data_IF_702041609144
#
_entry.id   IF_702041609144
#
_cell.length_a   1.000
_cell.length_b   1.000
_cell.length_c   1.000
_cell.angle_alpha   90.00
_cell.angle_beta   90.00
_cell.angle_gamma   90.00
#
_symmetry.space_group_name_H-M   'P 1'
#
loop_
_entity.id
_entity.type
_entity.pdbx_description
1 polymer ?
#
# COMPACT_ATOMS: atom_id res chain seq x y z
N UNK A 1 -72.20 39.54 49.14
CA UNK A 1 -72.02 38.72 48.20
C UNK A 1 -70.70 37.78 48.57
N UNK A 2 -70.87 36.64 48.57
CA UNK A 2 -69.57 35.92 49.21
C UNK A 2 -69.12 35.25 47.75
N UNK A 3 -67.87 35.80 47.11
CA UNK A 3 -66.84 35.60 46.35
C UNK A 3 -66.00 33.84 46.68
N UNK A 4 -66.54 33.08 46.01
CA UNK A 4 -66.05 31.54 46.03
C UNK A 4 -65.14 31.64 44.80
N UNK A 5 -64.05 31.29 45.28
CA UNK A 5 -62.31 30.95 44.43
C UNK A 5 -62.60 29.63 43.81
N UNK A 6 -62.76 29.39 42.79
CA UNK A 6 -62.57 27.85 42.70
C UNK A 6 -61.17 26.93 42.44
N UNK A 7 -61.33 26.00 43.11
CA UNK A 7 -59.59 25.39 43.54
C UNK A 7 -59.27 24.31 42.33
N UNK A 8 -58.84 25.28 41.05
CA UNK A 8 -58.29 24.39 39.62
C UNK A 8 -57.23 23.77 40.03
N UNK A 9 -56.11 25.03 40.52
CA UNK A 9 -54.59 24.80 40.56
C UNK A 9 -54.20 23.32 41.25
N UNK A 10 -55.02 23.43 42.44
CA UNK A 10 -54.39 22.47 42.87
C UNK A 10 -54.60 20.70 42.50
N UNK A 11 -56.14 20.52 41.61
CA UNK A 11 -56.33 19.30 41.34
C UNK A 11 -55.08 18.64 39.65
N UNK A 12 -54.80 20.42 38.91
CA UNK A 12 -53.99 20.02 37.83
C UNK A 12 -52.47 19.45 38.31
N UNK A 13 -52.13 20.62 39.41
CA UNK A 13 -50.90 19.73 40.28
C UNK A 13 -50.39 18.48 40.65
N UNK A 14 -51.48 18.39 41.12
CA UNK A 14 -51.72 16.72 42.13
C UNK A 14 -51.64 15.51 40.59
N UNK A 15 -52.82 15.86 39.05
CA UNK A 15 -52.69 15.01 38.01
C UNK A 15 -51.64 15.03 37.59
N UNK A 16 -50.60 16.06 37.25
CA UNK A 16 -49.14 16.22 36.95
C UNK A 16 -48.22 15.45 37.62
N UNK A 17 -47.97 15.49 38.87
CA UNK A 17 -47.31 14.63 39.83
C UNK A 17 -47.46 13.50 39.91
N UNK A 18 -48.48 12.74 39.77
CA UNK A 18 -48.84 11.43 39.38
C UNK A 18 -48.26 10.86 38.16
N UNK A 19 -48.70 11.99 37.14
CA UNK A 19 -48.19 11.50 35.72
C UNK A 19 -46.14 11.69 35.79
N UNK A 20 -46.04 12.16 36.59
CA UNK A 20 -44.07 12.66 36.88
C UNK A 20 -43.85 11.28 37.34
N UNK A 21 -44.78 10.63 38.49
CA UNK A 21 -44.32 9.15 39.19
C UNK A 21 -44.30 8.02 37.87
N UNK A 22 -44.87 8.16 37.07
CA UNK A 22 -44.92 6.68 35.93
C UNK A 22 -44.37 6.49 35.35
N UNK A 23 -43.41 7.80 34.84
CA UNK A 23 -42.19 7.64 33.64
C UNK A 23 -40.99 7.44 33.99
N UNK A 24 -40.78 7.55 35.50
CA UNK A 24 -39.48 6.74 36.10
C UNK A 24 -39.18 5.52 36.37
N UNK A 25 -40.20 4.91 35.61
CA UNK A 25 -39.25 3.31 34.80
C UNK A 25 -38.13 2.94 34.17
N UNK A 26 -36.97 3.77 34.50
CA UNK A 26 -35.92 3.23 33.80
C UNK A 26 -35.68 1.96 35.07
N UNK A 27 -35.74 0.81 34.40
CA UNK A 27 -35.56 -0.16 35.02
C UNK A 27 -34.00 -0.24 34.86
N UNK A 28 -33.56 -0.26 36.57
CA UNK A 28 -32.33 -0.74 36.30
C UNK A 28 -31.98 -2.03 35.65
N UNK A 29 -30.88 -1.91 34.70
CA UNK A 29 -30.58 -2.87 34.43
C UNK A 29 -30.37 -4.25 35.52
N UNK A 30 -30.86 -5.19 35.41
CA UNK A 30 -30.47 -5.77 36.85
C UNK A 30 -29.11 -6.28 36.89
N UNK A 31 -28.41 -6.52 38.16
CA UNK A 31 -26.52 -6.70 38.07
C UNK A 31 -26.78 -8.33 37.64
N UNK A 32 -27.46 -8.90 36.78
CA UNK A 32 -27.54 -10.29 35.76
C UNK A 32 -27.58 -9.83 34.72
N UNK A 33 -27.71 -8.36 33.91
CA UNK A 33 -27.63 -8.18 32.63
C UNK A 33 -25.90 -8.45 32.07
N UNK A 34 -26.18 -9.39 31.50
CA UNK A 34 -24.59 -10.06 31.12
C UNK A 34 -24.95 -9.85 29.70
N UNK A 35 -23.58 -8.23 29.24
CA UNK A 35 -23.72 -8.28 28.21
C UNK A 35 -23.16 -9.49 27.55
N UNK A 36 -24.49 -9.81 25.96
CA UNK A 36 -24.30 -10.89 25.46
C UNK A 36 -22.70 -10.97 24.38
N UNK A 37 -21.73 -11.35 25.27
CA UNK A 37 -20.62 -11.54 24.33
C UNK A 37 -20.66 -11.87 23.05
N UNK A 38 -19.46 -11.64 22.04
CA UNK A 38 -19.55 -12.66 20.86
C UNK A 38 -18.94 -14.00 21.30
N UNK A 39 -19.71 -14.58 20.11
CA UNK A 39 -19.41 -16.55 19.97
C UNK A 39 -18.19 -16.71 20.17
N UNK A 40 -18.05 -17.58 21.20
CA UNK A 40 -16.99 -18.12 21.72
C UNK A 40 -16.42 -19.00 20.58
N UNK A 41 -17.33 -19.86 19.95
CA UNK A 41 -17.52 -21.17 19.26
C UNK A 41 -16.02 -20.89 17.99
N UNK A 42 -14.76 -21.80 18.22
CA UNK A 42 -14.03 -22.11 17.26
C UNK A 42 -14.13 -22.96 16.10
N UNK A 43 -14.98 -23.28 15.73
CA UNK A 43 -14.90 -24.34 14.96
C UNK A 43 -16.13 -23.66 13.86
N UNK A 44 -15.41 -24.17 12.82
CA UNK A 44 -15.22 -23.24 11.53
C UNK A 44 -16.31 -24.45 10.78
N UNK A 45 -15.35 -25.41 10.37
CA UNK A 45 -16.10 -26.54 9.48
C UNK A 45 -15.83 -27.87 9.90
N UNK A 46 -16.53 -28.57 10.56
CA UNK A 46 -16.36 -30.35 10.67
C UNK A 46 -16.76 -31.39 9.96
N UNK A 47 -18.36 -30.72 9.62
CA UNK A 47 -19.37 -31.62 8.52
C UNK A 47 -19.72 -30.61 7.37
N UNK A 48 -19.98 -29.46 8.04
CA UNK A 48 -20.87 -28.32 7.65
C UNK A 48 -20.28 -27.28 8.07
N UNK A 49 -20.51 -26.03 7.54
CA UNK A 49 -20.45 -24.57 8.18
C UNK A 49 -20.80 -24.17 9.64
N UNK A 50 -20.56 -23.73 10.56
CA UNK A 50 -20.88 -23.66 11.64
C UNK A 50 -20.66 -21.92 11.82
N UNK A 51 -21.68 -21.26 11.91
CA UNK A 51 -22.12 -20.01 12.67
C UNK A 51 -21.57 -18.62 11.30
N UNK A 52 -21.46 -19.16 10.25
CA UNK A 52 -20.96 -18.57 9.75
C UNK A 52 -22.29 -17.40 8.93
N UNK A 53 -22.84 -17.34 8.72
CA UNK A 53 -24.61 -16.89 7.75
C UNK A 53 -24.64 -17.41 6.85
N UNK A 54 -25.50 -17.09 5.97
CA UNK A 54 -25.63 -17.34 4.22
C UNK A 54 -24.90 -17.04 3.44
N UNK A 55 -24.29 -15.70 3.69
CA UNK A 55 -23.15 -15.02 2.88
C UNK A 55 -21.64 -15.15 3.13
N UNK A 56 -21.06 -16.18 3.40
CA UNK A 56 -19.73 -16.39 4.15
C UNK A 56 -18.69 -16.45 3.04
N UNK A 57 -18.60 -16.83 1.50
CA UNK A 57 -17.09 -17.37 0.93
C UNK A 57 -17.62 -16.00 -0.04
N UNK A 58 -16.33 -15.47 0.33
CA UNK A 58 -15.80 -14.10 -1.17
C UNK A 58 -14.77 -14.47 -1.57
N UNK A 59 -14.49 -15.05 -2.70
CA UNK A 59 -13.41 -15.12 -3.93
C UNK A 59 -12.69 -14.10 -4.13
N UNK A 60 -11.63 -14.17 -4.32
CA UNK A 60 -10.98 -12.48 -4.99
C UNK A 60 -10.99 -12.67 -6.39
N UNK A 61 -11.20 -11.05 -6.76
CA UNK A 61 -11.66 -10.64 -7.77
C UNK A 61 -10.82 -11.02 -9.04
N UNK A 62 -9.82 -11.38 -9.38
CA UNK A 62 -9.27 -11.80 -9.79
C UNK A 62 -9.05 -13.83 -9.76
N UNK A 63 -9.13 -14.60 -9.25
CA UNK A 63 -9.85 -15.93 -8.88
C UNK A 63 -10.66 -16.39 -9.77
N UNK A 64 -10.89 -17.59 -9.45
CA UNK A 64 -11.58 -18.42 -10.22
C UNK A 64 -12.98 -18.58 -8.98
N UNK A 65 -13.87 -17.45 -9.17
CA UNK A 65 -15.40 -17.62 -8.07
C UNK A 65 -15.95 -19.09 -8.19
N UNK A 66 -16.02 -19.63 -9.12
CA UNK A 66 -16.21 -21.34 -8.84
C UNK A 66 -15.62 -22.73 -8.47
N UNK A 67 -14.31 -22.09 -7.95
CA UNK A 67 -13.61 -22.71 -7.39
C UNK A 67 -13.86 -23.69 -6.01
N UNK A 68 -14.64 -23.23 -5.02
CA UNK A 68 -14.83 -23.66 -3.87
C UNK A 68 -16.42 -24.31 -4.19
N UNK A 69 -16.01 -25.68 -3.10
CA UNK A 69 -17.78 -26.50 -2.96
C UNK A 69 -17.54 -27.29 -1.83
N UNK A 70 -18.19 -28.19 -0.92
CA UNK A 70 -18.43 -29.28 -0.09
C UNK A 70 -18.75 -30.16 -0.89
N UNK A 71 -17.42 -30.97 -0.39
CA UNK A 71 -17.39 -32.78 -0.97
C UNK A 71 -18.06 -33.50 -0.50
N UNK A 72 -18.76 -34.38 -0.47
CA UNK A 72 -19.26 -35.75 0.39
C UNK A 72 -19.12 -37.04 0.08
N UNK A 73 -17.66 -37.19 -0.49
CA UNK A 73 -17.21 -38.13 -0.91
C UNK A 73 -15.78 -38.63 -0.16
N UNK A 74 -15.44 -37.55 0.12
CA UNK A 74 -13.54 -37.38 0.69
C UNK A 74 -13.80 -36.92 2.11
N UNK A 75 -13.09 -36.96 3.21
CA UNK A 75 -13.28 -36.60 4.28
C UNK A 75 -12.27 -37.49 5.27
N UNK A 76 -11.75 -36.24 6.05
CA UNK A 76 -10.83 -37.07 6.89
C UNK A 76 -11.56 -37.43 8.23
N UNK A 77 -12.38 -36.62 8.32
CA UNK A 77 -13.34 -37.41 9.64
C UNK A 77 -14.43 -37.23 8.99
N UNK A 78 -15.63 -38.04 9.60
CA UNK A 78 -17.13 -37.80 9.26
C UNK A 78 -17.37 -37.87 7.91
N UNK A 79 -18.38 -37.39 6.89
CA UNK A 79 -19.14 -37.53 5.85
C UNK A 79 -18.72 -36.25 4.69
N UNK A 80 -18.06 -34.89 5.46
CA UNK A 80 -17.63 -34.02 3.98
C UNK A 80 -16.31 -33.20 4.38
N UNK A 81 -16.07 -32.98 3.32
CA UNK A 81 -14.65 -32.23 3.67
C UNK A 81 -15.38 -30.38 2.65
N UNK A 82 -14.33 -29.51 2.86
CA UNK A 82 -14.12 -28.19 1.91
C UNK A 82 -13.59 -28.77 1.01
N UNK A 83 -14.16 -28.19 -0.32
CA UNK A 83 -12.85 -29.05 -1.88
C UNK A 83 -12.59 -27.24 -2.25
N UNK A 84 -11.74 -27.28 -2.83
CA UNK A 84 -11.32 -26.33 -3.68
C UNK A 84 -10.22 -26.87 -5.03
N UNK A 85 -11.08 -26.44 -6.11
CA UNK A 85 -10.96 -27.22 -7.23
C UNK A 85 -9.97 -25.66 -8.17
N UNK A 86 -8.72 -26.03 -8.16
CA UNK A 86 -8.02 -25.12 -8.77
C UNK A 86 -7.77 -25.16 -10.03
N UNK A 87 -7.74 -24.10 -10.55
CA UNK A 87 -7.96 -24.07 -12.15
C UNK A 87 -6.99 -24.55 -13.08
N UNK A 88 -6.78 -24.82 -14.37
CA UNK A 88 -5.37 -24.48 -15.23
C UNK A 88 -5.03 -22.93 -15.43
N UNK A 89 -3.68 -23.04 -15.96
CA UNK A 89 -3.11 -21.81 -15.80
C UNK A 89 -3.91 -20.94 -16.63
N UNK A 90 -4.34 -21.56 -17.84
CA UNK A 90 -5.27 -20.98 -18.76
C UNK A 90 -6.79 -21.12 -18.99
N UNK A 91 -7.54 -21.48 -17.32
CA UNK A 91 -8.60 -21.35 -17.22
C UNK A 91 -9.77 -20.11 -17.74
N UNK A 92 -10.37 -20.26 -18.30
CA UNK A 92 -11.49 -18.46 -19.06
C UNK A 92 -11.66 -18.28 -17.68
N UNK A 93 -11.93 -18.94 -16.38
CA UNK A 93 -12.96 -18.36 -15.24
C UNK A 93 -11.71 -17.41 -13.82
N UNK A 94 -10.75 -17.89 -14.49
CA UNK A 94 -9.20 -16.98 -13.61
C UNK A 94 -8.38 -18.33 -13.86
N UNK A 95 -7.12 -17.76 -13.63
CA UNK A 95 -5.96 -18.88 -13.33
C UNK A 95 -5.44 -19.47 -12.00
N UNK A 96 -6.00 -19.30 -10.98
CA UNK A 96 -6.12 -19.78 -9.62
C UNK A 96 -7.34 -19.49 -8.96
N UNK A 97 -7.30 -20.44 -8.21
CA UNK A 97 -8.48 -20.69 -6.58
C UNK A 97 -8.08 -19.30 -5.38
N UNK A 98 -8.99 -18.93 -4.72
CA UNK A 98 -8.41 -18.14 -4.06
C UNK A 98 -9.53 -17.04 -3.14
N UNK A 99 -9.96 -17.23 -1.86
CA UNK A 99 -11.09 -16.39 -1.81
C UNK A 99 -10.65 -16.39 0.27
N UNK A 100 -12.11 -15.96 0.61
CA UNK A 100 -11.81 -15.81 2.01
C UNK A 100 -13.54 -16.45 2.53
N UNK A 101 -13.34 -17.58 4.11
CA UNK A 101 -14.58 -17.12 4.87
C UNK A 101 -14.96 -16.25 5.56
N UNK A 102 -15.56 -15.53 5.75
CA UNK A 102 -15.78 -14.12 6.88
C UNK A 102 -17.34 -14.85 7.27
N UNK A 103 -17.40 -14.17 8.47
CA UNK A 103 -19.12 -14.23 9.15
C UNK A 103 -19.69 -13.34 8.64
N UNK A 104 -20.40 -13.27 8.05
CA UNK A 104 -22.09 -12.63 8.04
C UNK A 104 -22.89 -12.15 8.90
N UNK A 105 -21.72 -11.20 9.52
CA UNK A 105 -22.60 -10.83 11.45
C UNK A 105 -21.34 -10.54 12.13
N UNK A 106 -21.77 -10.24 13.42
CA UNK A 106 -20.72 -9.41 14.40
C UNK A 106 -19.25 -10.32 14.71
N UNK A 107 -19.02 -11.43 14.19
CA UNK A 107 -17.78 -11.54 14.53
C UNK A 107 -18.34 -12.96 15.69
N UNK A 108 -16.04 -13.21 16.22
CA UNK A 108 -16.17 -14.21 17.26
C UNK A 108 -15.37 -13.57 17.88
N UNK A 109 -15.23 -14.00 19.42
CA UNK A 109 -14.38 -13.51 20.41
C UNK A 109 -13.38 -14.91 20.71
N UNK A 110 -12.62 -14.93 19.88
CA UNK A 110 -11.13 -15.59 19.43
C UNK A 110 -10.24 -15.54 20.16
N UNK A 111 -10.16 -14.77 21.65
CA UNK A 111 -9.02 -14.69 22.45
C UNK A 111 -8.75 -15.68 23.32
N UNK A 112 -9.92 -16.92 23.36
CA UNK A 112 -9.26 -17.99 24.14
C UNK A 112 -8.25 -18.98 23.48
N UNK A 113 -8.10 -19.16 22.29
CA UNK A 113 -7.53 -19.71 21.27
C UNK A 113 -5.68 -18.98 20.99
N UNK A 114 -5.23 -20.24 20.18
CA UNK A 114 -3.63 -19.83 19.88
C UNK A 114 -3.59 -20.48 18.72
N UNK A 115 -4.34 -21.16 18.09
CA UNK A 115 -3.97 -21.46 16.49
C UNK A 115 -5.89 -21.73 15.91
N UNK A 116 -5.07 -21.32 14.27
CA UNK A 116 -6.34 -22.13 13.91
C UNK A 116 -5.46 -23.48 13.17
N UNK A 117 -6.34 -24.69 13.30
CA UNK A 117 -5.88 -25.80 13.35
C UNK A 117 -6.92 -26.43 11.77
N UNK A 118 -6.78 -27.24 10.59
CA UNK A 118 -7.31 -27.91 9.67
C UNK A 118 -6.39 -29.32 9.42
N UNK A 119 -7.43 -30.27 8.80
CA UNK A 119 -6.51 -30.86 7.86
C UNK A 119 -6.99 -30.96 6.44
N UNK A 120 -5.43 -31.17 5.71
CA UNK A 120 -5.71 -31.29 4.50
C UNK A 120 -5.29 -32.21 3.51
N UNK A 121 -5.65 -32.52 2.22
CA UNK A 121 -4.67 -32.96 1.52
C UNK A 121 -4.95 -32.44 0.14
N UNK A 122 -4.52 -32.99 -0.99
CA UNK A 122 -4.20 -32.79 -2.39
C UNK A 122 -4.60 -33.89 -3.32
N UNK A 123 -5.12 -33.53 -4.44
CA UNK A 123 -4.99 -34.56 -5.45
C UNK A 123 -3.47 -34.93 -6.43
N UNK A 124 -2.36 -34.11 -5.97
CA UNK A 124 -0.97 -34.17 -6.58
C UNK A 124 -0.32 -33.83 -5.43
N UNK A 125 1.19 -33.65 -5.16
CA UNK A 125 1.91 -33.35 -4.62
C UNK A 125 2.31 -31.35 -5.15
N UNK A 126 1.51 -30.60 -4.33
CA UNK A 126 1.93 -29.21 -4.27
C UNK A 126 2.19 -28.03 -3.45
N UNK A 127 2.80 -27.00 -3.86
CA UNK A 127 2.62 -25.90 -3.33
C UNK A 127 1.57 -24.94 -3.20
N UNK A 128 0.81 -24.90 -2.03
CA UNK A 128 -0.36 -24.13 -2.16
C UNK A 128 0.30 -22.45 -1.36
N UNK A 129 -0.08 -21.35 -2.17
CA UNK A 129 0.79 -20.25 -2.14
C UNK A 129 0.50 -19.99 -0.29
N UNK A 130 -0.94 -19.83 -0.05
CA UNK A 130 -1.63 -19.19 1.41
C UNK A 130 -2.05 -19.93 1.85
N UNK A 131 -2.27 -19.94 3.35
CA UNK A 131 -3.68 -20.42 3.88
C UNK A 131 -3.56 -19.44 5.48
N UNK A 132 -4.71 -19.01 5.91
CA UNK A 132 -4.83 -17.86 7.06
C UNK A 132 -5.78 -17.99 7.48
N UNK A 133 -6.09 -16.43 8.22
CA UNK A 133 -7.46 -16.16 8.77
C UNK A 133 -7.03 -14.63 9.25
N UNK A 134 -8.43 -13.98 9.26
CA UNK A 134 -8.09 -12.25 10.01
C UNK A 134 -8.95 -11.37 8.80
N UNK A 135 -9.35 -11.66 7.76
CA UNK A 135 -9.16 -10.92 6.62
C UNK A 135 -10.31 -10.97 6.55
N UNK A 136 -10.97 -9.90 6.48
CA UNK A 136 -12.84 -9.46 6.06
C UNK A 136 -12.85 -8.67 5.27
N UNK A 137 -11.91 -8.05 4.51
CA UNK A 137 -11.74 -7.10 3.41
C UNK A 137 -12.25 -5.59 3.94
N UNK A 138 -12.82 -5.35 5.10
CA UNK A 138 -12.56 -3.86 6.27
C UNK A 138 -12.97 -4.01 7.64
N UNK A 139 -11.62 -4.23 8.49
CA UNK A 139 -10.58 -3.26 8.21
C UNK A 139 -9.01 -4.56 7.62
N UNK A 140 -9.35 -5.66 7.86
CA UNK A 140 -8.05 -6.44 7.68
C UNK A 140 -6.86 -6.32 8.54
N UNK A 141 -7.41 -6.15 9.58
CA UNK A 141 -6.50 -5.42 10.96
C UNK A 141 -5.64 -6.94 11.62
N UNK A 142 -6.04 -7.97 11.30
CA UNK A 142 -5.21 -8.94 12.00
C UNK A 142 -5.48 -10.30 11.15
N UNK A 143 -4.57 -10.06 9.94
CA UNK A 143 -4.62 -11.05 9.02
C UNK A 143 -3.50 -11.82 9.80
N UNK A 144 -3.27 -13.04 9.43
CA UNK A 144 -2.04 -14.15 9.57
C UNK A 144 -1.84 -14.96 8.82
N UNK A 145 -0.75 -15.26 7.93
CA UNK A 145 -0.68 -15.79 6.46
C UNK A 145 0.66 -16.60 6.30
N UNK A 146 0.17 -18.36 6.86
CA UNK A 146 1.28 -19.51 6.35
C UNK A 146 1.36 -19.45 4.99
N UNK A 147 2.92 -18.98 4.11
CA UNK A 147 3.22 -19.00 3.00
C UNK A 147 3.87 -20.41 2.51
N UNK A 148 3.36 -20.78 0.87
CA UNK A 148 4.14 -21.83 0.36
C UNK A 148 4.20 -23.22 0.81
N UNK A 149 2.90 -23.61 1.47
CA UNK A 149 2.49 -24.67 2.38
C UNK A 149 2.74 -25.79 1.07
N UNK A 150 3.44 -26.95 1.93
CA UNK A 150 3.03 -28.14 1.00
C UNK A 150 2.56 -29.21 1.81
N UNK A 151 1.55 -29.31 0.26
CA UNK A 151 0.67 -29.87 0.34
C UNK A 151 0.63 -31.40 -0.04
N UNK A 152 0.66 -32.49 0.51
CA UNK A 152 0.72 -33.62 0.06
C UNK A 152 -0.61 -34.82 -0.74
N UNK A 153 -0.84 -36.36 -0.84
CA UNK A 153 -1.70 -36.55 -1.20
C UNK A 153 -2.41 -37.09 0.24
N UNK A 154 -1.81 -36.93 1.03
CA UNK A 154 -2.27 -38.00 2.71
C UNK A 154 -3.07 -36.84 3.39
N UNK A 155 -3.52 -36.95 4.22
CA UNK A 155 -4.32 -36.16 4.65
C UNK A 155 -3.39 -35.75 6.23
N UNK A 156 -3.08 -34.36 6.43
CA UNK A 156 -1.54 -33.78 6.92
C UNK A 156 -2.71 -32.85 8.22
N UNK A 157 -2.22 -32.54 9.09
CA UNK A 157 -2.59 -31.66 10.36
C UNK A 157 -2.05 -30.15 9.92
N UNK A 158 -2.47 -29.09 9.58
CA UNK A 158 -1.60 -27.88 9.54
C UNK A 158 -2.01 -26.76 10.26
N UNK A 159 -1.38 -26.41 11.04
CA UNK A 159 -1.60 -25.34 12.12
C UNK A 159 -0.86 -23.96 11.63
N UNK A 160 -1.78 -23.10 12.13
CA UNK A 160 -1.48 -21.54 11.95
C UNK A 160 -1.28 -20.79 13.14
N UNK A 161 -0.36 -20.58 13.84
CA UNK A 161 -0.20 -19.69 15.21
C UNK A 161 -0.83 -18.77 15.03
N UNK A 162 -1.77 -18.17 16.35
CA UNK A 162 -2.05 -17.42 16.82
C UNK A 162 -1.22 -15.88 17.26
N UNK A 163 -0.91 -15.20 16.51
CA UNK A 163 0.39 -14.25 17.38
C UNK A 163 0.13 -14.01 18.30
N UNK A 164 -1.09 -13.13 18.80
CA UNK A 164 -1.67 -12.21 19.68
C UNK A 164 -3.51 -12.65 20.23
N UNK A 165 -3.86 -13.57 20.60
CA UNK A 165 -5.04 -14.27 20.30
C UNK A 165 -6.08 -13.07 21.52
N UNK A 166 -5.38 -12.20 22.09
CA UNK A 166 -6.07 -11.21 23.02
C UNK A 166 -6.49 -9.72 22.25
N UNK A 167 -6.21 -9.82 20.98
CA UNK A 167 -6.74 -8.86 20.03
C UNK A 167 -8.01 -8.94 19.05
N UNK A 168 -8.13 -10.62 19.07
CA UNK A 168 -9.01 -11.39 18.64
C UNK A 168 -10.58 -11.33 19.35
N UNK A 169 -10.94 -9.95 19.50
CA UNK A 169 -12.40 -10.30 20.56
C UNK A 169 -13.63 -10.05 19.57
N UNK A 170 -13.23 -9.52 18.41
CA UNK A 170 -14.43 -9.49 17.53
C UNK A 170 -13.92 -10.32 16.29
N UNK A 171 -13.47 -11.42 15.73
CA UNK A 171 -12.73 -11.78 14.15
C UNK A 171 -14.31 -11.78 13.65
N UNK A 172 -13.91 -11.61 12.20
CA UNK A 172 -14.98 -12.01 11.49
C UNK A 172 -13.97 -12.67 10.30
N UNK A 173 -12.67 -13.08 9.85
CA UNK A 173 -12.10 -13.55 8.74
C UNK A 173 -11.53 -15.08 9.45
N UNK A 174 -12.08 -15.86 8.96
CA UNK A 174 -12.35 -17.21 9.73
C UNK A 174 -11.22 -17.96 8.70
N UNK A 175 -10.88 -18.05 7.29
CA UNK A 175 -10.24 -18.55 6.96
C UNK A 175 -9.89 -17.70 5.42
N UNK A 176 -8.37 -17.99 4.99
CA UNK A 176 -8.47 -17.12 3.98
C UNK A 176 -7.91 -18.81 3.02
N UNK A 177 -7.35 -18.70 1.73
CA UNK A 177 -6.82 -19.40 0.82
C UNK A 177 -6.46 -18.57 -0.41
N UNK A 178 -5.20 -19.12 -0.67
CA UNK A 178 -4.64 -18.41 -2.29
C UNK A 178 -4.08 -20.28 -2.91
N UNK A 179 -3.72 -20.19 -4.12
CA UNK A 179 -3.56 -21.64 -4.68
C UNK A 179 -3.53 -22.11 -6.65
N UNK A 180 -2.67 -21.75 -6.83
CA UNK A 180 -1.96 -21.37 -8.24
C UNK A 180 -1.48 -22.97 -8.71
N UNK A 181 -1.71 -22.84 -10.45
CA UNK A 181 -1.28 -24.00 -10.72
C UNK A 181 0.18 -23.80 -11.21
N UNK A 182 0.76 -22.65 -10.77
CA UNK A 182 2.45 -22.67 -11.57
C UNK A 182 3.43 -23.81 -11.32
N UNK A 183 2.70 -24.34 -9.83
CA UNK A 183 3.63 -25.27 -9.32
C UNK A 183 4.10 -26.61 -9.77
N UNK A 184 2.62 -26.64 -10.86
CA UNK A 184 2.18 -27.86 -11.67
C UNK A 184 2.58 -27.74 -13.01
N UNK A 185 3.27 -26.65 -13.40
CA UNK A 185 3.00 -26.54 -14.79
C UNK A 185 1.93 -25.92 -15.37
N UNK A 186 1.34 -24.81 -14.95
CA UNK A 186 0.14 -24.62 -15.49
C UNK A 186 -1.43 -25.68 -15.40
N UNK A 187 -1.11 -27.05 -14.33
CA UNK A 187 -2.21 -27.97 -14.67
C UNK A 187 -2.89 -28.00 -13.37
N UNK A 188 -4.59 -27.66 -13.26
CA UNK A 188 -5.36 -27.99 -12.06
C UNK A 188 -4.87 -29.22 -10.89
N UNK A 189 -5.29 -28.67 -9.99
CA UNK A 189 -5.84 -30.22 -8.89
C UNK A 189 -6.84 -29.57 -8.13
N UNK A 190 -6.81 -30.54 -6.91
CA UNK A 190 -7.88 -30.48 -6.04
C UNK A 190 -7.17 -30.55 -5.02
N UNK A 191 -7.84 -29.37 -3.82
CA UNK A 191 -7.70 -29.41 -2.41
C UNK A 191 -8.44 -29.90 -1.43
N UNK A 192 -8.41 -30.81 -0.51
CA UNK A 192 -9.65 -30.89 0.43
C UNK A 192 -9.39 -30.14 1.94
N UNK A 193 -10.07 -29.59 2.45
CA UNK A 193 -9.52 -29.12 3.95
C UNK A 193 -10.90 -29.91 4.94
N UNK A 194 -10.51 -30.38 6.19
CA UNK A 194 -11.29 -30.67 7.08
C UNK A 194 -11.07 -30.82 8.44
N UNK A 195 -12.16 -30.50 9.34
CA UNK A 195 -11.87 -30.09 10.37
C UNK A 195 -11.27 -28.71 11.08
N UNK A 196 -11.80 -27.89 9.98
CA UNK A 196 -11.18 -26.90 10.27
C UNK A 196 -12.04 -25.58 11.72
N UNK A 197 -10.92 -25.29 12.50
CA UNK A 197 -11.28 -24.85 13.96
C UNK A 197 -10.29 -23.91 14.62
N UNK A 198 -10.28 -23.09 15.42
CA UNK A 198 -9.38 -22.45 16.05
C UNK A 198 -9.59 -23.18 17.43
N UNK A 199 -8.25 -23.72 17.90
CA UNK A 199 -8.37 -24.50 18.88
C UNK A 199 -7.14 -23.67 20.17
N UNK A 200 -7.24 -24.80 20.81
CA UNK A 200 -5.76 -24.23 22.52
C UNK A 200 -5.46 -25.23 22.55
N UNK A 201 -3.82 -25.09 21.40
CA UNK A 201 -2.86 -26.55 21.85
C UNK A 201 -2.56 -26.53 23.43
N UNK A 202 -1.76 -25.07 23.57
CA UNK A 202 -1.72 -25.41 24.57
C UNK A 202 0.02 -25.25 24.81
N UNK A 203 0.69 -25.71 23.43
CA UNK A 203 1.97 -26.52 23.13
C UNK A 203 2.73 -25.74 21.75
N UNK A 204 1.92 -24.42 21.55
CA UNK A 204 2.94 -23.15 20.90
C UNK A 204 3.57 -22.07 21.78
N UNK A 205 4.79 -22.05 21.82
CA UNK A 205 5.73 -21.90 22.17
C UNK A 205 7.13 -20.38 21.34
N UNK A 206 7.58 -20.18 22.41
CA UNK A 206 8.65 -18.65 22.07
C UNK A 206 8.67 -18.27 20.60
N UNK A 207 7.12 -17.42 20.58
CA UNK A 207 6.57 -16.48 19.90
C UNK A 207 8.08 -15.07 19.78
N UNK A 208 8.32 -15.31 18.72
CA UNK A 208 9.31 -14.03 18.10
C UNK A 208 8.77 -13.20 17.03
N UNK A 209 8.89 -12.06 16.97
CA UNK A 209 8.77 -11.01 15.82
C UNK A 209 10.04 -10.84 15.01
N UNK A 210 9.68 -10.38 13.72
CA UNK A 210 10.60 -9.63 12.99
C UNK A 210 10.00 -8.26 12.32
N UNK A 211 10.04 -7.31 11.87
CA UNK A 211 9.96 -6.45 10.89
C UNK A 211 11.39 -6.13 10.19
N UNK A 212 10.79 -5.48 8.90
CA UNK A 212 11.81 -5.01 7.66
C UNK A 212 12.38 -6.59 7.71
N UNK A 213 11.99 -7.74 7.55
CA UNK A 213 12.34 -9.01 7.13
C UNK A 213 13.57 -9.33 8.42
N UNK A 214 13.50 -8.89 9.52
CA UNK A 214 14.49 -8.83 10.60
C UNK A 214 15.64 -8.09 10.84
N UNK A 215 15.54 -7.24 9.26
CA UNK A 215 16.85 -6.36 8.82
C UNK A 215 16.71 -5.09 9.70
N UNK A 216 18.23 -4.02 9.80
CA UNK A 216 17.64 -2.63 10.25
C UNK A 216 17.90 -2.03 9.06
N UNK A 217 16.94 -0.98 8.54
CA UNK A 217 16.39 -1.01 7.52
C UNK A 217 16.45 1.30 7.55
N UNK A 218 17.27 2.05 6.32
CA UNK A 218 17.05 2.77 6.45
C UNK A 218 16.55 3.40 5.68
N UNK A 219 15.81 4.73 5.78
CA UNK A 219 15.14 5.53 4.94
C UNK A 219 15.66 6.75 4.92
N UNK A 220 15.67 7.97 3.49
CA UNK A 220 15.60 9.34 3.64
C UNK A 220 14.14 9.73 2.79
N UNK A 221 14.00 10.44 4.30
CA UNK A 221 12.59 11.18 4.01
C UNK A 221 12.41 12.79 3.96
N UNK A 222 11.11 13.29 3.71
CA UNK A 222 10.80 14.94 3.96
C UNK A 222 9.30 14.64 4.98
N UNK A 223 9.55 16.00 5.39
CA UNK A 223 8.04 16.04 6.81
C UNK A 223 6.72 16.40 5.75
N UNK A 224 5.82 15.13 6.56
CA UNK A 224 4.35 14.79 5.68
C UNK A 224 4.73 13.78 4.81
N UNK A 225 6.29 12.82 4.49
CA UNK A 225 6.38 12.34 3.78
C UNK A 225 5.72 10.86 4.40
N UNK A 226 4.83 9.93 4.65
CA UNK A 226 5.10 8.43 5.17
C UNK A 226 5.69 7.57 4.46
N UNK A 227 6.23 6.51 5.51
CA UNK A 227 6.64 5.30 5.16
C UNK A 227 5.97 3.96 5.60
N UNK A 228 6.22 2.64 5.15
CA UNK A 228 5.52 1.41 5.85
C UNK A 228 6.44 0.91 6.44
N UNK A 229 6.37 -0.01 7.69
CA UNK A 229 6.61 -0.92 8.22
C UNK A 229 6.38 -2.14 7.90
N UNK A 230 7.34 -2.47 6.66
CA UNK A 230 6.73 -4.04 6.25
C UNK A 230 7.87 -5.34 6.41
N UNK A 231 7.52 -6.36 5.84
CA UNK A 231 8.17 -7.81 5.90
C UNK A 231 7.84 -8.25 7.69
N UNK A 232 6.88 -8.02 8.05
CA UNK A 232 6.10 -8.59 9.52
C UNK A 232 6.40 -9.69 9.47
N UNK A 233 6.70 -10.45 10.03
CA UNK A 233 6.65 -12.31 10.82
C UNK A 233 6.78 -12.11 11.72
N UNK A 234 5.72 -12.88 12.21
CA UNK A 234 6.38 -13.79 13.83
C UNK A 234 6.66 -15.64 13.50
N UNK A 235 7.21 -15.83 13.94
CA UNK A 235 7.88 -17.28 14.53
C UNK A 235 7.85 -17.75 15.75
N UNK A 236 6.76 -19.09 15.56
CA UNK A 236 6.61 -20.21 16.74
C UNK A 236 7.25 -21.55 16.72
N UNK A 237 7.15 -22.11 17.54
CA UNK A 237 7.86 -23.55 17.92
C UNK A 237 6.22 -24.25 17.88
N UNK A 238 5.90 -24.79 17.17
CA UNK A 238 5.29 -26.15 16.93
C UNK A 238 5.20 -27.14 17.61
N UNK A 239 3.90 -27.85 17.97
CA UNK A 239 4.35 -29.13 18.51
C UNK A 239 4.98 -30.25 18.35
N UNK A 240 5.21 -30.08 17.36
CA UNK A 240 6.07 -30.92 16.13
C UNK A 240 7.44 -30.56 16.26
N UNK A 241 7.86 -29.29 17.02
CA UNK A 241 9.08 -29.44 17.15
C UNK A 241 9.57 -28.34 15.96
N UNK A 242 8.85 -27.92 14.87
CA UNK A 242 9.21 -27.33 13.86
C UNK A 242 9.00 -25.89 14.29
N UNK A 243 10.07 -24.74 14.01
CA UNK A 243 9.56 -23.66 13.60
C UNK A 243 8.73 -22.66 12.75
N UNK A 244 7.33 -22.25 12.98
CA UNK A 244 6.57 -22.13 11.77
C UNK A 244 6.50 -20.65 11.93
N UNK A 245 7.08 -20.34 10.55
CA UNK A 245 7.16 -19.05 10.39
C UNK A 245 5.53 -19.04 9.85
N UNK A 246 4.88 -17.27 10.39
CA UNK A 246 3.91 -16.82 9.47
C UNK A 246 3.95 -15.36 9.12
N UNK A 247 3.44 -14.56 8.39
CA UNK A 247 3.40 -13.17 7.82
C UNK A 247 2.25 -12.40 8.42
N UNK A 248 2.13 -11.82 8.86
CA UNK A 248 1.21 -11.30 10.24
C UNK A 248 0.83 -9.59 10.00
N UNK A 249 -0.35 -9.18 10.16
CA UNK A 249 -0.76 -7.69 10.01
C UNK A 249 0.46 -7.02 11.17
N UNK A 250 0.33 -5.85 10.62
CA UNK A 250 1.18 -5.02 11.80
C UNK A 250 -0.03 -4.80 13.50
N UNK A 251 -0.64 -4.89 13.24
CA UNK A 251 -1.71 -4.72 14.63
C UNK A 251 -1.33 -5.72 14.79
N UNK A 252 -0.33 -6.68 15.08
CA UNK A 252 -0.24 -7.39 16.04
C UNK A 252 0.67 -7.11 17.10
N UNK A 253 1.49 -5.92 16.69
CA UNK A 253 3.12 -5.68 17.22
C UNK A 253 2.30 -4.41 17.95
N UNK A 254 2.98 -3.72 18.96
CA UNK A 254 3.29 -2.57 19.41
C UNK A 254 4.54 -1.74 19.05
N UNK A 255 4.43 -0.81 18.91
CA UNK A 255 5.24 -0.25 17.59
C UNK A 255 5.62 0.93 18.72
N UNK A 256 7.06 1.58 18.60
CA UNK A 256 7.74 2.59 19.40
C UNK A 256 8.66 3.49 18.47
N UNK A 257 9.06 4.82 18.55
CA UNK A 257 9.69 5.34 18.05
C UNK A 257 10.58 6.16 19.04
N UNK A 258 12.09 5.99 18.70
CA UNK A 258 12.76 6.43 19.58
C UNK A 258 13.04 8.24 19.76
N UNK A 259 12.30 8.98 18.48
CA UNK A 259 12.16 10.35 19.21
C UNK A 259 11.01 10.51 18.03
N UNK A 260 9.31 10.42 18.82
CA UNK A 260 8.12 10.77 17.93
C UNK A 260 8.41 12.55 17.61
N UNK A 261 8.59 13.16 18.19
CA UNK A 261 8.93 14.68 17.33
C UNK A 261 9.79 14.26 15.73
N UNK A 262 10.21 13.09 15.86
CA UNK A 262 10.79 13.07 14.46
C UNK A 262 9.48 12.20 13.46
N UNK A 263 9.11 11.39 13.64
CA UNK A 263 8.49 10.64 13.25
C UNK A 263 7.63 9.94 13.82
N UNK A 264 6.57 9.49 13.82
CA UNK A 264 5.33 8.65 14.47
C UNK A 264 5.05 7.06 13.80
N UNK A 265 4.64 6.05 14.56
CA UNK A 265 4.10 5.06 13.71
C UNK A 265 2.64 4.92 14.22
N UNK A 266 1.83 4.25 13.61
CA UNK A 266 0.25 4.09 14.02
C UNK A 266 0.37 2.40 13.82
N UNK A 267 -0.86 1.90 14.53
CA UNK A 267 -0.98 0.51 14.80
C UNK A 267 -0.79 -0.41 13.01
N UNK A 268 -1.33 0.20 12.27
CA UNK A 268 -0.96 0.06 10.78
C UNK A 268 0.42 -0.49 10.49
N UNK A 269 1.28 0.21 11.27
CA UNK A 269 2.58 0.00 10.83
C UNK A 269 3.41 1.54 9.68
N UNK A 270 1.66 1.93 9.60
CA UNK A 270 2.56 3.59 9.09
C UNK A 270 2.92 4.51 9.45
N UNK A 271 4.26 4.77 9.19
CA UNK A 271 5.37 5.98 9.65
C UNK A 271 5.08 7.23 9.07
N UNK A 272 4.88 8.60 9.70
CA UNK A 272 4.75 9.62 9.58
C UNK A 272 6.03 10.81 9.45
N UNK A 273 6.33 11.29 9.04
CA UNK A 273 7.72 12.15 9.33
C UNK A 273 7.17 13.14 9.68
N UNK A 274 7.82 14.18 10.68
CA UNK A 274 6.90 15.44 11.37
C UNK A 274 8.22 16.03 11.30
N UNK A 275 9.53 16.24 11.33
CA UNK A 275 10.75 17.26 11.38
C UNK A 275 11.87 16.61 11.11
N UNK A 276 13.04 17.71 10.88
CA UNK A 276 14.16 16.88 10.50
C UNK A 276 14.93 16.22 11.52
N UNK A 277 15.35 15.15 11.62
CA UNK A 277 16.13 14.57 12.02
C UNK A 277 16.58 13.12 11.82
N UNK A 278 17.04 12.45 13.00
CA UNK A 278 16.53 10.91 12.97
C UNK A 278 16.16 10.09 14.16
N UNK A 279 15.47 9.11 13.77
CA UNK A 279 14.44 8.20 14.50
C UNK A 279 14.48 7.06 13.91
N UNK A 280 14.67 6.03 15.49
CA UNK A 280 14.81 4.73 14.90
C UNK A 280 12.92 3.83 15.21
N UNK A 281 12.44 3.18 14.64
CA UNK A 281 11.09 2.81 14.50
C UNK A 281 11.26 1.10 15.34
N UNK A 282 11.02 0.73 16.07
CA UNK A 282 11.04 -0.76 16.58
C UNK A 282 9.96 -1.41 17.43
N UNK A 283 9.67 -2.61 17.35
CA UNK A 283 8.36 -2.69 17.60
C UNK A 283 8.60 -3.95 18.77
N UNK A 284 7.43 -4.96 19.47
CA UNK A 284 7.29 -5.17 20.56
C UNK A 284 5.94 -6.38 20.15
N UNK A 285 6.37 -7.69 20.48
CA UNK A 285 4.98 -9.08 20.34
C UNK A 285 5.17 -9.26 21.76
N UNK A 286 3.72 -9.06 22.61
CA UNK A 286 3.72 -9.67 23.86
C UNK A 286 4.73 -8.99 24.65
N UNK A 287 5.26 -8.14 24.78
CA UNK A 287 6.37 -7.42 25.47
C UNK A 287 7.92 -8.05 25.12
N UNK A 288 7.92 -8.95 24.15
CA UNK A 288 9.01 -9.24 23.38
C UNK A 288 9.64 -8.70 22.78
N UNK A 289 10.49 -8.11 22.21
CA UNK A 289 11.57 -7.06 21.14
C UNK A 289 11.24 -7.90 20.00
N UNK A 290 10.71 -7.97 18.50
CA UNK A 290 11.05 -8.07 17.85
C UNK A 290 12.47 -7.39 17.12
N UNK A 291 12.95 -8.50 16.05
CA UNK A 291 14.16 -8.13 15.42
C UNK A 291 13.79 -7.22 14.12
N UNK A 292 14.85 -6.48 13.60
CA UNK A 292 15.01 -5.35 12.79
C UNK A 292 14.08 -4.21 13.27
N UNK A 293 15.01 -3.03 12.30
CA UNK A 293 14.11 -1.91 12.50
C UNK A 293 13.73 -0.78 11.46
N UNK A 294 12.83 0.55 11.55
CA UNK A 294 13.12 0.99 10.66
C UNK A 294 13.49 2.67 10.79
N UNK A 295 14.62 2.97 10.74
CA UNK A 295 15.47 4.59 10.69
C UNK A 295 15.18 4.78 9.46
N UNK A 296 14.30 6.41 10.37
CA UNK A 296 13.72 7.19 9.59
C UNK A 296 14.85 8.30 9.49
N UNK A 297 15.59 8.79 8.39
CA UNK A 297 16.26 10.07 8.32
C UNK A 297 15.60 11.43 7.25
N UNK A 298 14.74 12.01 8.35
CA UNK A 298 13.98 13.46 7.86
C UNK A 298 15.13 14.42 7.26
N UNK A 299 15.04 15.07 6.21
CA UNK A 299 15.79 16.08 6.05
C UNK A 299 15.31 17.29 6.13
N UNK A 300 14.03 17.20 6.66
CA UNK A 300 13.16 18.14 6.77
C UNK A 300 12.01 18.49 6.09
N UNK A 301 11.97 20.16 5.68
CA UNK A 301 10.61 20.40 4.66
C UNK A 301 11.47 20.05 3.57
N UNK A 302 10.28 19.86 2.33
CA UNK A 302 10.91 19.88 0.91
C UNK A 302 10.37 21.04 0.44
N UNK A 303 11.21 21.80 0.08
CA UNK A 303 10.92 23.05 -0.83
C UNK A 303 10.65 22.64 -1.88
N UNK A 304 9.12 22.66 -2.86
CA UNK A 304 8.77 22.27 -3.65
C UNK A 304 8.77 23.15 -4.62
N UNK A 305 9.01 22.93 -6.32
CA UNK A 305 9.18 23.76 -7.27
C UNK A 305 7.91 25.01 -7.09
N UNK A 306 8.20 26.40 -7.46
CA UNK A 306 6.99 27.63 -7.50
C UNK A 306 5.94 26.81 -8.67
N UNK A 307 4.92 26.55 -8.22
CA UNK A 307 3.75 26.24 -8.11
C UNK A 307 3.46 27.28 -9.87
N UNK A 308 3.21 26.62 -11.09
CA UNK A 308 2.94 27.20 -12.21
C UNK A 308 1.66 27.88 -12.11
N UNK A 309 1.25 28.98 -12.36
CA UNK A 309 0.27 30.11 -12.26
C UNK A 309 -0.57 30.22 -13.97
N UNK A 310 0.42 29.56 -14.85
CA UNK A 310 -0.20 30.07 -16.39
C UNK A 310 -1.54 29.31 -16.47
N UNK A 311 -2.68 30.36 -17.62
CA UNK A 311 -3.86 29.14 -18.30
C UNK A 311 -2.78 28.08 -18.59
N UNK A 312 -3.73 26.70 -18.20
CA UNK A 312 -3.49 25.32 -19.30
C UNK A 312 -3.93 25.98 -20.60
N UNK A 313 -4.77 26.64 -21.45
CA UNK A 313 -4.81 26.57 -22.76
C UNK A 313 -3.41 27.59 -23.10
N UNK A 314 -2.96 27.75 -22.30
CA UNK A 314 -1.43 28.79 -23.01
C UNK A 314 -0.14 27.80 -22.14
N UNK A 315 -0.31 26.33 -22.21
CA UNK A 315 0.68 25.73 -21.81
C UNK A 315 0.09 23.96 -22.66
N UNK A 316 1.78 24.02 -22.61
CA UNK A 316 1.93 22.60 -23.30
C UNK A 316 3.24 21.87 -22.39
N UNK A 317 2.49 21.02 -21.29
CA UNK A 317 3.05 20.08 -20.13
C UNK A 317 3.72 19.43 -20.80
N UNK A 318 5.34 18.91 -20.81
CA UNK A 318 5.92 17.94 -20.87
C UNK A 318 5.92 16.83 -19.34
N UNK A 319 6.21 17.91 -17.98
CA UNK A 319 6.00 17.27 -16.54
C UNK A 319 5.94 18.61 -15.86
N UNK A 320 4.76 18.20 -15.15
CA UNK A 320 4.14 18.86 -14.18
C UNK A 320 3.04 18.28 -13.67
N UNK A 321 2.96 18.56 -12.38
CA UNK A 321 1.38 17.89 -11.34
C UNK A 321 0.32 19.02 -11.42
N UNK A 322 0.76 20.45 -12.03
CA UNK A 322 0.08 22.02 -12.23
C UNK A 322 -0.94 21.80 -13.63
N UNK A 323 -0.40 20.63 -14.24
CA UNK A 323 -1.37 20.68 -15.78
C UNK A 323 -1.59 19.51 -16.50
N UNK A 324 -2.33 19.27 -16.80
CA UNK A 324 -2.16 17.96 -18.17
C UNK A 324 -0.78 18.11 -19.23
N UNK A 325 -0.06 17.14 -18.57
CA UNK A 325 1.13 16.26 -19.49
C UNK A 325 0.27 15.93 -20.86
N UNK A 326 1.27 16.39 -21.61
CA UNK A 326 0.90 15.67 -23.31
C UNK A 326 1.88 14.13 -23.14
N UNK A 327 1.99 12.93 -23.89
CA UNK A 327 2.32 11.78 -23.94
C UNK A 327 4.24 12.14 -24.27
N UNK A 328 4.70 11.77 -23.39
CA UNK A 328 6.38 11.53 -23.73
C UNK A 328 6.71 10.29 -23.27
N UNK A 329 7.65 9.76 -24.44
CA UNK A 329 8.22 8.49 -24.27
C UNK A 329 9.39 8.02 -23.19
N UNK A 330 9.92 8.81 -22.58
CA UNK A 330 10.93 8.77 -21.51
C UNK A 330 10.94 10.31 -20.75
N UNK A 331 11.44 10.31 -19.67
CA UNK A 331 12.30 11.45 -19.37
C UNK A 331 13.93 11.28 -18.93
N UNK A 332 14.25 10.02 -19.25
CA UNK A 332 15.64 9.80 -19.24
C UNK A 332 15.71 8.58 -20.12
N UNK A 333 16.19 8.94 -21.44
CA UNK A 333 17.03 8.06 -22.46
C UNK A 333 17.73 7.22 -22.55
N UNK A 334 18.51 7.07 -21.47
CA UNK A 334 19.88 6.23 -21.11
C UNK A 334 21.31 5.68 -22.27
N UNK A 335 20.87 7.06 -23.13
CA UNK A 335 22.03 7.18 -24.20
C UNK A 335 23.14 6.94 -24.18
N UNK A 336 23.51 5.18 -24.26
CA UNK A 336 24.60 4.32 -24.22
C UNK A 336 25.13 4.51 -25.70
N UNK A 337 26.84 4.48 -25.44
CA UNK A 337 27.58 4.61 -23.98
C UNK A 337 28.20 5.84 -23.38
N UNK A 338 26.99 7.26 -23.79
CA UNK A 338 27.98 8.20 -23.09
C UNK A 338 27.49 8.78 -22.25
N UNK A 339 25.86 8.21 -21.88
CA UNK A 339 25.10 8.86 -20.87
C UNK A 339 25.62 7.50 -19.43
N UNK A 340 26.14 8.86 -18.38
CA UNK A 340 26.17 8.34 -17.07
C UNK A 340 25.07 8.45 -16.33
N UNK A 341 24.06 9.41 -16.49
CA UNK A 341 22.94 10.14 -15.89
C UNK A 341 22.15 8.61 -15.31
N UNK A 342 21.95 8.61 -13.37
CA UNK A 342 20.74 7.78 -13.38
C UNK A 342 19.36 8.64 -13.02
N UNK A 343 18.20 8.02 -13.25
CA UNK A 343 17.06 8.56 -12.45
C UNK A 343 16.89 7.57 -10.86
N UNK A 344 16.65 8.58 -10.39
CA UNK A 344 15.91 8.37 -9.07
C UNK A 344 14.33 9.22 -8.57
N UNK A 345 13.64 9.40 -9.47
CA UNK A 345 12.70 10.22 -9.16
C UNK A 345 12.01 9.76 -7.81
N UNK A 346 11.30 11.14 -7.40
CA UNK A 346 10.50 11.00 -6.09
C UNK A 346 9.56 11.87 -6.07
N UNK A 347 8.49 11.85 -4.94
CA UNK A 347 6.99 12.46 -4.69
C UNK A 347 7.30 12.69 -3.57
N UNK A 348 7.15 13.98 -3.14
CA UNK A 348 6.46 14.48 -1.42
C UNK A 348 5.51 14.99 -1.41
N UNK A 349 4.34 14.31 -1.30
CA UNK A 349 3.34 15.05 -0.97
C UNK A 349 2.30 15.12 -2.50
N UNK A 350 2.55 14.17 -2.90
CA UNK A 350 1.68 14.04 -4.44
C UNK A 350 2.54 15.35 -5.44
N UNK A 351 3.23 15.89 -5.08
CA UNK A 351 4.40 16.67 -6.15
C UNK A 351 5.47 15.66 -6.36
N UNK A 352 5.64 15.38 -7.49
CA UNK A 352 6.54 14.53 -8.19
C UNK A 352 8.17 14.92 -8.72
N UNK A 353 9.10 14.53 -8.52
CA UNK A 353 10.26 15.23 -9.00
C UNK A 353 11.30 14.49 -9.74
N UNK A 354 11.68 14.66 -10.81
CA UNK A 354 12.24 13.94 -11.34
C UNK A 354 14.03 14.40 -10.79
N UNK A 355 14.70 13.05 -10.68
CA UNK A 355 15.81 13.63 -9.79
C UNK A 355 16.64 12.61 -10.75
N UNK A 356 18.00 13.28 -11.19
CA UNK A 356 19.14 12.61 -11.60
C UNK A 356 20.10 12.79 -10.64
N UNK A 357 20.40 11.47 -10.75
CA UNK A 357 21.72 11.23 -10.05
C UNK A 357 23.00 10.98 -10.77
N UNK A 358 24.01 11.02 -10.52
CA UNK A 358 25.46 11.00 -11.70
C UNK A 358 25.36 11.80 -12.36
N UNK A 359 24.92 12.90 -12.86
CA UNK A 359 24.24 13.50 -14.11
C UNK A 359 25.48 14.09 -14.90
N UNK A 360 25.06 13.81 -15.93
CA UNK A 360 26.50 14.36 -16.89
C UNK A 360 25.23 14.93 -17.72
N UNK A 361 24.68 14.40 -18.86
CA UNK A 361 23.57 14.84 -19.02
C UNK A 361 22.35 13.71 -19.44
N UNK A 362 20.73 14.02 -19.85
CA UNK A 362 19.78 13.47 -19.89
C UNK A 362 18.84 13.81 -21.02
N UNK A 363 18.35 12.75 -21.84
CA UNK A 363 17.36 13.18 -22.68
C UNK A 363 15.97 12.82 -22.37
N UNK A 364 15.17 13.98 -22.47
CA UNK A 364 13.86 13.79 -22.25
C UNK A 364 13.06 13.99 -23.63
N UNK A 365 12.28 12.67 -23.97
CA UNK A 365 11.66 12.50 -25.35
C UNK A 365 10.24 12.44 -25.54
N UNK A 366 9.67 13.23 -26.18
CA UNK A 366 8.71 13.41 -26.74
C UNK A 366 8.32 13.51 -28.29
N UNK A 367 8.56 12.42 -28.67
CA UNK A 367 8.40 11.86 -30.47
C UNK A 367 7.48 11.26 -31.04
N UNK A 368 6.31 11.04 -30.50
CA UNK A 368 5.48 10.00 -30.33
C UNK A 368 4.14 10.19 -29.46
N UNK A 369 3.29 11.34 -30.72
CA UNK A 369 3.77 12.50 -31.20
C UNK A 369 4.66 13.48 -30.86
N UNK A 370 5.44 13.88 -31.87
CA UNK A 370 5.96 14.73 -31.55
C UNK A 370 4.94 16.24 -31.59
N UNK A 371 5.57 17.21 -30.96
CA UNK A 371 4.97 18.48 -30.56
C UNK A 371 4.74 19.61 -31.19
N UNK A 372 3.85 19.89 -31.75
CA UNK A 372 3.64 21.48 -32.41
C UNK A 372 3.43 22.79 -31.48
N UNK A 373 4.50 23.30 -31.24
CA UNK A 373 4.81 24.77 -30.04
C UNK A 373 4.75 25.89 -31.21
N UNK A 374 3.95 26.24 -32.29
CA UNK A 374 3.92 27.41 -33.25
C UNK A 374 3.32 28.20 -32.12
N UNK A 375 2.22 28.27 -31.88
CA UNK A 375 1.57 29.30 -30.77
C UNK A 375 1.97 29.85 -29.60
N UNK A 376 3.30 28.83 -29.73
CA UNK A 376 4.02 29.09 -28.21
C UNK A 376 5.61 30.21 -28.31
N UNK A 377 5.32 31.04 -26.89
CA UNK A 377 6.65 32.08 -26.83
C UNK A 377 8.11 31.33 -26.50
N UNK A 378 7.48 30.17 -25.86
CA UNK A 378 8.83 29.70 -25.11
C UNK A 378 8.83 27.87 -24.20
N UNK A 379 10.24 28.11 -23.25
CA UNK A 379 9.93 26.95 -22.22
C UNK A 379 10.18 27.68 -21.23
N UNK A 380 9.52 26.80 -20.23
CA UNK A 380 10.36 27.09 -18.84
C UNK A 380 10.53 25.64 -18.49
N UNK A 381 11.02 25.05 -17.42
CA UNK A 381 11.61 24.78 -16.26
C UNK A 381 11.98 24.82 -15.19
N UNK A 382 11.69 23.92 -13.93
CA UNK A 382 12.01 24.32 -12.72
C UNK A 382 13.29 23.79 -12.61
N UNK A 383 14.51 24.08 -12.41
CA UNK A 383 15.74 22.84 -12.28
C UNK A 383 16.17 23.57 -10.62
N UNK A 384 16.46 22.60 -9.20
CA UNK A 384 17.02 22.66 -8.19
C UNK A 384 18.49 21.64 -7.88
N UNK A 385 19.23 22.12 -7.58
CA UNK A 385 20.82 21.37 -7.46
C UNK A 385 21.19 21.35 -5.99
N UNK A 386 21.03 20.63 -5.40
CA UNK A 386 20.88 20.43 -3.85
C UNK A 386 22.32 20.05 -3.18
N UNK A 387 23.07 19.78 -3.88
CA UNK A 387 24.67 20.15 -3.48
C UNK A 387 25.54 21.13 -4.12
N UNK A 388 26.88 21.52 -3.79
CA UNK A 388 27.37 22.96 -3.92
C UNK A 388 27.92 23.28 -5.64
N UNK A 389 27.93 23.90 -5.97
CA UNK A 389 27.68 24.60 -7.24
C UNK A 389 29.97 24.28 -7.59
N UNK A 390 29.95 23.62 -8.14
CA UNK A 390 31.31 23.77 -8.60
C UNK A 390 31.85 24.69 -9.92
N UNK A 391 33.25 25.71 -9.27
CA UNK A 391 33.33 26.28 -9.89
C UNK A 391 33.44 25.74 -11.89
N UNK A 392 32.68 26.92 -12.48
CA UNK A 392 32.79 26.66 -14.20
C UNK A 392 31.86 25.79 -14.11
N UNK A 393 30.98 25.22 -13.67
CA UNK A 393 29.31 24.17 -13.45
C UNK A 393 28.75 25.36 -14.43
N UNK A 394 28.41 24.65 -15.46
CA UNK A 394 27.27 24.48 -16.47
C UNK A 394 25.96 24.03 -16.43
N UNK A 395 25.13 24.51 -17.17
CA UNK A 395 23.57 23.87 -17.58
C UNK A 395 23.31 24.14 -18.62
N UNK A 396 22.99 23.06 -19.71
CA UNK A 396 22.53 23.38 -21.11
C UNK A 396 21.41 22.99 -21.41
N UNK A 397 20.42 23.86 -21.35
CA UNK A 397 18.89 22.92 -22.17
C UNK A 397 19.34 23.37 -23.66
N UNK A 398 19.41 22.41 -23.87
CA UNK A 398 18.79 21.78 -25.24
C UNK A 398 17.74 21.57 -25.96
N UNK A 399 16.74 22.02 -27.25
CA UNK A 399 15.68 21.99 -27.32
C UNK A 399 15.85 21.57 -28.80
N UNK A 400 15.33 19.99 -29.13
CA UNK A 400 15.10 19.96 -30.53
C UNK A 400 14.03 19.62 -31.23
N UNK A 401 14.16 19.92 -32.63
CA UNK A 401 13.01 19.67 -33.72
C UNK A 401 13.16 18.68 -34.48
N UNK A 402 12.15 17.83 -34.95
CA UNK A 402 12.65 17.14 -35.69
C UNK A 402 12.19 17.00 -37.52
N UNK A 403 12.31 18.34 -37.50
CA UNK A 403 12.29 18.84 -39.08
C UNK A 403 10.76 18.68 -39.69
N UNK A 404 10.45 19.00 -41.03
CA UNK A 404 9.00 18.89 -41.36
C UNK A 404 8.73 16.94 -41.74
N UNK A 405 9.40 15.98 -41.59
CA UNK A 405 9.26 14.81 -41.66
C UNK A 405 8.83 14.49 -40.69
N UNK A 406 8.95 14.98 -39.25
CA UNK A 406 8.97 14.80 -37.78
C UNK A 406 9.00 13.32 -37.38
N UNK A 407 10.43 12.95 -37.98
CA UNK A 407 11.06 11.66 -37.26
C UNK A 407 12.83 11.87 -37.40
N UNK A 408 13.44 11.31 -36.75
CA UNK A 408 15.02 12.09 -36.30
C UNK A 408 16.22 11.02 -37.53
N UNK A 409 16.83 11.88 -37.89
CA UNK A 409 17.56 11.90 -38.34
C UNK A 409 17.43 12.10 -40.12
N UNK A 410 16.28 12.71 -40.45
CA UNK A 410 15.65 12.93 -41.84
C UNK A 410 17.08 13.82 -42.61
N UNK A 411 17.71 14.79 -41.51
CA UNK A 411 18.87 15.87 -42.05
C UNK A 411 18.26 16.97 -42.58
N UNK A 412 16.93 17.23 -41.56
CA UNK A 412 16.18 18.21 -41.51
C UNK A 412 15.81 18.82 -40.25
N UNK A 413 16.55 18.06 -38.81
CA UNK A 413 16.50 18.39 -37.45
C UNK A 413 17.27 19.31 -36.99
N UNK A 414 16.60 20.25 -36.28
CA UNK A 414 17.30 21.06 -35.71
C UNK A 414 17.22 21.45 -34.14
N UNK A 415 18.36 22.40 -33.96
CA UNK A 415 18.73 22.39 -31.98
C UNK A 415 19.15 23.56 -32.14
N UNK A 416 18.75 23.72 -30.83
CA UNK A 416 19.23 24.90 -30.45
C UNK A 416 19.99 24.67 -28.77
N UNK A 417 20.80 25.34 -27.97
CA UNK A 417 21.46 25.13 -26.89
C UNK A 417 21.83 26.53 -26.65
N UNK A 418 21.21 26.31 -25.16
CA UNK A 418 21.09 27.48 -24.42
C UNK A 418 21.92 27.55 -22.79
N UNK A 419 22.80 27.75 -22.42
CA UNK A 419 23.76 27.29 -21.60
C UNK A 419 23.93 29.04 -20.65
N UNK A 420 23.22 27.92 -18.79
CA UNK A 420 23.44 28.89 -17.98
C UNK A 420 24.44 28.46 -17.21
N UNK A 421 25.17 29.54 -16.43
CA UNK A 421 26.33 29.29 -15.04
C UNK A 421 25.89 30.16 -14.13
N UNK A 422 26.55 30.29 -13.16
CA UNK A 422 26.90 30.94 -11.67
C UNK A 422 26.63 32.61 -12.51
N UNK A 423 25.78 33.55 -12.02
CA UNK A 423 25.18 33.10 -10.88
C UNK A 423 23.73 32.93 -11.06
N UNK A 424 23.48 32.54 -12.26
CA UNK A 424 22.10 32.14 -12.51
C UNK A 424 21.97 30.22 -11.74
N UNK A 425 22.76 29.88 -12.03
CA UNK A 425 22.82 28.16 -11.39
C UNK A 425 22.95 28.87 -9.85
N UNK A 426 22.59 28.44 -8.95
CA UNK A 426 22.69 28.62 -7.34
C UNK A 426 22.44 27.08 -6.68
N UNK A 427 23.01 27.21 -5.73
CA UNK A 427 22.71 25.65 -4.51
C UNK A 427 21.39 26.11 -4.20
N UNK A 428 20.82 24.84 -3.50
CA UNK A 428 19.72 24.55 -2.62
C UNK A 428 18.57 25.32 -2.68
N UNK A 429 18.14 26.52 -3.81
CA UNK A 429 17.11 26.94 -4.19
C UNK A 429 16.61 26.62 -5.92
N UNK A 430 14.81 26.85 -6.09
CA UNK A 430 14.82 26.14 -7.21
C UNK A 430 14.57 27.06 -8.35
N UNK A 431 15.63 27.21 -9.13
CA UNK A 431 15.96 27.92 -10.37
C UNK A 431 14.94 27.84 -11.78
N UNK A 432 14.10 28.80 -11.74
CA UNK A 432 13.25 29.14 -12.82
C UNK A 432 13.86 29.72 -13.57
N UNK A 433 14.04 28.69 -14.97
CA UNK A 433 14.57 28.65 -16.16
C UNK A 433 13.17 29.25 -17.42
N UNK A 434 13.64 30.30 -17.90
CA UNK A 434 12.40 30.74 -19.10
C UNK A 434 13.44 31.11 -20.49
N UNK A 435 13.75 30.21 -21.45
CA UNK A 435 14.31 30.50 -22.73
C UNK A 435 13.43 30.96 -23.67
N UNK A 436 12.64 31.73 -24.12
CA UNK A 436 12.37 32.36 -25.27
C UNK A 436 12.69 32.03 -26.62
N UNK A 437 11.59 31.92 -27.40
CA UNK A 437 12.19 30.86 -28.54
C UNK A 437 12.65 32.02 -29.48
N UNK A 438 12.94 33.60 -29.53
CA UNK A 438 13.46 34.23 -30.57
C UNK A 438 14.85 33.92 -29.49
N UNK A 439 15.28 33.30 -28.59
CA UNK A 439 16.46 33.44 -28.25
C UNK A 439 17.06 32.36 -28.43
N UNK A 440 16.51 31.51 -29.45
CA UNK A 440 16.81 29.91 -30.18
C UNK A 440 17.46 30.34 -31.85
N UNK A 441 17.80 30.92 -32.27
CA UNK A 441 18.31 31.05 -33.70
C UNK A 441 18.48 29.70 -34.53
N UNK A 442 18.94 28.65 -33.95
CA UNK A 442 19.30 27.26 -34.39
C UNK A 442 18.00 26.59 -34.24
N UNK A 443 16.67 26.69 -33.92
CA UNK A 443 15.76 26.00 -33.80
C UNK A 443 14.96 26.52 -34.77
N UNK A 444 14.97 26.07 -35.99
CA UNK A 444 14.58 26.64 -37.10
C UNK A 444 13.05 26.20 -37.25
N UNK A 445 12.44 25.33 -36.73
CA UNK A 445 10.79 25.17 -36.84
C UNK A 445 10.32 24.53 -35.44
N UNK A 446 9.43 24.88 -35.02
CA UNK A 446 8.58 24.71 -33.87
C UNK A 446 7.11 23.49 -34.06
N UNK A 447 7.40 22.97 -35.45
CA UNK A 447 6.52 22.43 -35.52
C UNK A 447 6.05 20.80 -35.42
N UNK A 448 7.29 20.41 -34.65
CA UNK A 448 7.80 18.86 -34.32
C UNK A 448 8.94 18.87 -33.27
N UNK A 449 9.03 19.76 -32.69
CA UNK A 449 9.67 19.43 -31.07
C UNK A 449 9.33 17.95 -30.48
N UNK A 450 10.85 17.46 -30.35
CA UNK A 450 10.64 16.22 -30.12
C UNK A 450 11.49 15.90 -28.98
N UNK A 451 12.27 16.60 -28.38
CA UNK A 451 13.45 16.17 -27.54
C UNK A 451 13.63 17.92 -26.61
N UNK A 452 13.67 17.39 -25.20
CA UNK A 452 15.06 18.41 -24.31
C UNK A 452 15.60 17.67 -23.91
N UNK A 453 16.42 18.58 -24.03
CA UNK A 453 17.86 17.57 -23.06
C UNK A 453 18.66 18.69 -22.64
N UNK A 454 19.27 18.11 -20.96
CA UNK A 454 19.29 18.85 -19.99
C UNK A 454 21.09 18.35 -20.05
N UNK A 455 22.18 19.28 -20.41
CA UNK A 455 23.83 18.42 -20.09
C UNK A 455 24.53 19.53 -19.39
N UNK A 456 25.46 19.15 -18.76
CA UNK A 456 26.83 20.05 -18.31
C UNK A 456 26.49 19.51 -16.72
N UNK A 457 26.36 18.27 -16.94
CA UNK A 457 26.08 17.59 -15.18
C UNK A 457 27.63 17.15 -15.00
N UNK A 458 28.10 17.31 -13.87
CA UNK A 458 29.81 17.00 -13.23
C UNK A 458 29.72 15.49 -12.44
N UNK A 459 28.68 14.80 -12.40
CA UNK A 459 28.34 13.77 -11.45
C UNK A 459 27.31 13.74 -10.41
N UNK A 460 27.29 15.55 -10.11
CA UNK A 460 25.95 15.64 -9.06
C UNK A 460 25.14 15.22 -9.36
N UNK A 461 24.05 15.46 -8.73
CA UNK A 461 22.48 15.47 -8.65
C UNK A 461 22.02 16.52 -8.78
N UNK A 462 20.73 16.37 -10.35
CA UNK A 462 19.83 17.59 -10.11
C UNK A 462 18.74 16.99 -10.22
N UNK A 463 17.91 17.98 -10.02
CA UNK A 463 16.68 17.89 -9.96
C UNK A 463 15.35 18.51 -10.64
N UNK A 464 14.49 18.21 -11.49
CA UNK A 464 13.61 19.06 -12.71
C UNK A 464 12.51 18.98 -11.91
N UNK A 465 11.55 20.04 -12.09
CA UNK A 465 10.10 20.09 -12.35
C UNK A 465 9.68 20.65 -13.00
N UNK A 466 8.21 20.52 -13.67
CA UNK A 466 7.27 21.66 -14.20
C UNK A 466 8.14 22.40 -15.86
N UNK A 467 8.06 21.04 -16.39
CA UNK A 467 9.11 21.68 -17.42
C UNK A 467 7.53 21.55 -18.49
N UNK A 468 7.53 22.75 -19.23
CA UNK A 468 6.23 23.05 -20.57
C UNK A 468 6.74 23.86 -21.26
N UNK A 469 5.97 23.99 -22.46
CA UNK A 469 6.13 25.16 -23.61
C UNK A 469 5.02 26.19 -22.89
N UNK A 470 5.03 27.65 -23.44
CA UNK A 470 4.13 28.50 -22.91
C UNK A 470 4.20 29.55 -23.87
N UNK A 471 2.88 30.13 -23.56
CA UNK A 471 2.09 31.60 -24.60
C UNK A 471 2.09 32.63 -23.96
#
# INVERSE_FOLDING_TARGET
MKNRKINYLKKSLLLLIVMITTVNCDRELSDDATLSGFSKNGEIFTDNFIGLGSNFYFPYGDSKFTAFSVDTEEAYKGNASIRFDVPNANDPQGSYAGGIFRIDGAGRDLSGYDALTFWAKASQGVTVAEFGFGEDFFPNQFITTMRNVSVGTAWTKYIIPIPDASRLLQERGMFRYAAGSNGTNGAGYTIWIDELRFEKLGTIAHGQASIMNGNNQAVTTFVGVTSNVDGVIATFNLPTGVDQAVSISPSYLEFSSSNPAVATVDEAGVVTSLSAGTTVITATMNGVPATGSLTINCVGTFVHAPTPTRNQANVISIFSDAYTNVPVNYYNGYWQPWQTTVSNDFSVLGDNILNYTIFNFVGIEFSNPTINANSMTGIHLDVFIPGPIAPGRQLRVIVVDFGADGAFGGGNDTRHSTTFTAPTLVSQAWIPIEIPFSAMPLLQSRSHLAQIILEGGDGSVLYADNIYFYN
#
